data_IF_344305822042
#
_entry.id   IF_344305822042
#
_cell.length_a   1.000
_cell.length_b   1.000
_cell.length_c   1.000
_cell.angle_alpha   90.00
_cell.angle_beta   90.00
_cell.angle_gamma   90.00
#
_symmetry.space_group_name_H-M   'P 1'
#
loop_
_entity.id
_entity.type
_entity.pdbx_description
1 polymer ?
#
# COMPACT_ATOMS: atom_id res chain seq x y z
N UNK A 1 2.82 12.05 15.97
CA UNK A 1 2.52 12.49 14.10
C UNK A 1 1.78 14.23 15.06
N UNK A 2 2.88 14.46 14.04
CA UNK A 2 2.02 16.16 13.52
C UNK A 2 0.99 15.99 12.66
N UNK A 3 0.08 16.94 13.52
CA UNK A 3 -0.89 16.50 11.92
C UNK A 3 -0.07 18.08 11.19
N UNK A 4 -0.10 17.50 9.60
CA UNK A 4 -0.22 18.26 8.83
C UNK A 4 -0.65 20.27 8.92
N UNK A 5 0.66 21.31 8.98
CA UNK A 5 0.16 21.99 9.00
C UNK A 5 -1.08 23.03 8.42
N UNK A 6 -1.24 22.46 6.69
CA UNK A 6 -2.84 22.71 6.04
C UNK A 6 -4.29 22.21 7.28
N UNK A 7 -3.60 20.81 7.35
CA UNK A 7 -5.33 20.05 8.47
C UNK A 7 -5.06 21.37 9.47
N UNK A 8 -4.22 21.90 10.77
CA UNK A 8 -4.53 22.03 11.40
C UNK A 8 -5.26 23.45 11.34
N UNK A 9 -4.51 24.44 10.33
CA UNK A 9 -4.77 25.55 9.95
C UNK A 9 -6.57 25.42 9.66
N UNK A 10 -6.92 24.72 8.11
CA UNK A 10 -8.21 24.37 8.26
C UNK A 10 -9.23 24.27 9.21
N UNK A 11 -8.90 22.73 10.02
CA UNK A 11 -9.78 23.01 11.03
C UNK A 11 -10.12 24.54 12.20
N UNK A 12 -8.56 24.94 11.98
CA UNK A 12 -9.12 26.41 12.64
C UNK A 12 -9.79 27.67 11.94
N UNK A 13 -9.98 27.53 10.73
CA UNK A 13 -10.86 28.29 9.73
C UNK A 13 -12.03 27.90 9.68
N UNK A 14 -12.11 26.74 10.10
CA UNK A 14 -13.67 25.75 9.89
C UNK A 14 -14.74 26.16 11.40
N UNK A 15 -13.63 25.81 12.23
CA UNK A 15 -14.28 25.89 14.06
C UNK A 15 -14.56 27.13 14.61
N UNK A 16 -13.52 28.24 13.95
CA UNK A 16 -13.72 29.45 14.49
C UNK A 16 -14.65 30.30 14.11
N UNK A 17 -15.70 30.60 14.91
CA UNK A 17 -16.96 30.98 14.60
C UNK A 17 -16.74 33.08 14.91
N UNK A 18 -15.35 33.51 15.00
CA UNK A 18 -14.90 34.79 15.18
C UNK A 18 -13.99 35.35 14.44
N UNK A 19 -13.99 35.83 13.23
CA UNK A 19 -13.52 36.43 12.89
C UNK A 19 -11.31 36.88 13.49
N UNK A 20 -11.68 37.81 14.15
CA UNK A 20 -10.84 38.30 15.08
C UNK A 20 -10.24 37.48 16.00
N UNK A 21 -11.27 35.79 16.51
CA UNK A 21 -10.37 35.26 17.39
C UNK A 21 -9.45 34.44 16.19
N UNK A 22 -9.99 33.95 14.98
CA UNK A 22 -8.63 33.54 13.81
C UNK A 22 -7.68 34.29 13.34
N UNK A 23 -7.85 35.70 13.44
CA UNK A 23 -6.98 36.40 13.33
C UNK A 23 -5.62 36.40 14.25
N UNK A 24 -6.03 36.41 15.27
CA UNK A 24 -5.37 36.12 16.86
C UNK A 24 -4.45 34.48 16.17
N UNK A 25 -4.97 33.96 16.64
CA UNK A 25 -4.78 32.65 16.28
C UNK A 25 -3.47 32.34 15.37
N UNK A 26 -3.99 32.90 13.77
CA UNK A 26 -3.17 33.03 12.52
C UNK A 26 -1.98 33.45 13.13
N UNK A 27 -1.85 34.66 13.79
CA UNK A 27 -0.79 35.29 14.45
C UNK A 27 0.08 34.29 15.28
N UNK A 28 -0.91 34.66 15.91
CA UNK A 28 0.05 33.27 17.15
C UNK A 28 0.82 32.12 16.41
N UNK A 29 0.11 31.15 15.60
CA UNK A 29 1.19 30.14 14.33
C UNK A 29 2.06 30.98 13.79
N UNK A 30 1.56 31.93 13.24
CA UNK A 30 2.81 32.34 12.52
C UNK A 30 4.11 32.78 13.27
N UNK A 31 3.85 33.17 14.69
CA UNK A 31 4.85 33.72 15.70
C UNK A 31 5.61 32.66 16.24
N UNK A 32 4.96 31.39 16.22
CA UNK A 32 5.77 30.02 16.43
C UNK A 32 6.19 29.27 15.38
N UNK A 33 5.78 28.77 13.83
CA UNK A 33 6.06 28.15 13.24
C UNK A 33 6.85 28.85 12.01
N UNK A 34 6.29 30.54 11.81
CA UNK A 34 7.05 30.81 10.80
C UNK A 34 6.28 31.24 9.41
N UNK A 35 6.98 31.72 8.18
CA UNK A 35 6.28 32.09 7.55
C UNK A 35 5.38 31.07 6.27
N UNK A 36 5.75 29.64 6.98
CA UNK A 36 5.22 28.44 6.13
C UNK A 36 3.28 28.74 6.66
N UNK A 37 3.19 29.21 7.71
CA UNK A 37 1.67 28.98 8.34
C UNK A 37 1.35 30.68 7.01
N UNK A 38 1.63 31.04 6.75
CA UNK A 38 1.07 32.17 5.60
C UNK A 38 0.61 31.64 4.40
N UNK A 39 2.17 30.93 4.43
CA UNK A 39 2.15 30.52 3.14
C UNK A 39 0.73 29.30 2.60
N UNK A 40 0.88 28.76 3.71
CA UNK A 40 -0.51 27.22 3.31
C UNK A 40 -1.81 28.30 3.97
N UNK A 41 -1.97 29.59 4.96
CA UNK A 41 -3.40 30.20 4.36
C UNK A 41 -3.80 30.59 3.03
N UNK A 42 -2.29 31.33 2.57
CA UNK A 42 -3.30 31.97 1.04
C UNK A 42 -3.40 30.89 0.06
N UNK A 43 -2.55 29.60 0.23
CA UNK A 43 -3.50 28.49 -0.35
C UNK A 43 -4.53 27.97 -0.07
N UNK A 44 -4.90 28.13 1.56
CA UNK A 44 -5.89 27.04 1.56
C UNK A 44 -7.13 28.17 1.42
N UNK A 45 -6.98 29.47 1.78
CA UNK A 45 -8.52 30.59 2.04
C UNK A 45 -8.58 31.19 0.00
N UNK A 46 -7.55 30.89 -0.95
CA UNK A 46 -7.66 32.01 -2.02
C UNK A 46 -7.02 31.24 -2.88
N UNK A 47 -6.51 30.09 -2.68
CA UNK A 47 -5.80 28.80 -3.74
C UNK A 47 -4.76 29.54 -4.52
N UNK A 48 -3.99 29.97 -3.55
CA UNK A 48 -3.26 30.96 -4.18
C UNK A 48 -1.62 30.48 -3.86
N UNK A 49 -0.72 30.08 -4.56
CA UNK A 49 0.25 29.79 -4.05
C UNK A 49 1.58 31.17 -4.48
N UNK A 50 1.39 31.44 -3.21
CA UNK A 50 2.44 32.49 -3.42
C UNK A 50 3.90 32.90 -2.67
N UNK A 51 4.88 32.97 -3.39
CA UNK A 51 6.41 33.32 -2.42
C UNK A 51 6.04 33.35 -1.02
N UNK A 52 6.97 32.80 -0.31
CA UNK A 52 7.04 33.21 1.09
C UNK A 52 7.43 34.72 1.10
N UNK A 53 8.24 35.19 0.63
CA UNK A 53 8.41 36.35 0.55
C UNK A 53 7.73 37.94 0.81
N UNK A 54 6.46 37.96 0.15
CA UNK A 54 5.48 37.83 -0.24
C UNK A 54 4.46 37.45 0.78
N UNK A 55 3.78 36.56 1.13
CA UNK A 55 2.94 36.33 2.06
C UNK A 55 3.08 37.03 3.21
N UNK A 56 3.66 37.78 4.55
CA UNK A 56 3.48 38.88 5.19
C UNK A 56 3.01 39.99 4.89
N UNK A 57 3.97 40.12 3.80
CA UNK A 57 3.25 41.82 3.34
C UNK A 57 2.26 41.84 2.96
N UNK A 58 1.61 40.97 2.05
CA UNK A 58 0.29 40.28 1.83
C UNK A 58 -0.34 40.57 2.91
N UNK A 59 -0.35 39.96 4.13
CA UNK A 59 -1.20 39.28 5.16
C UNK A 59 -1.25 40.73 5.96
N UNK A 60 -0.07 41.63 5.98
CA UNK A 60 -0.01 43.46 6.95
C UNK A 60 -1.06 43.89 6.09
N UNK A 61 -1.05 43.62 4.81
CA UNK A 61 -1.72 44.77 3.83
C UNK A 61 -3.54 44.60 3.68
N UNK A 62 -3.02 43.23 3.72
CA UNK A 62 -4.58 42.89 4.21
C UNK A 62 -5.71 42.61 5.15
N UNK A 63 -4.37 42.86 6.52
CA UNK A 63 -5.63 43.14 7.45
C UNK A 63 -5.45 45.01 7.99
N UNK A 64 -4.57 45.72 7.13
CA UNK A 64 -4.98 47.22 6.75
C UNK A 64 -6.43 47.31 6.06
N UNK A 65 -6.50 46.67 4.72
CA UNK A 65 -7.04 46.89 3.66
C UNK A 65 -8.82 46.32 4.38
N UNK A 66 -9.10 45.61 5.48
CA UNK A 66 -10.30 44.96 6.05
C UNK A 66 -10.52 46.23 6.96
N UNK A 67 -9.47 47.08 7.75
CA UNK A 67 -9.67 47.90 8.80
C UNK A 67 -10.28 49.10 8.11
N UNK A 68 -9.89 49.53 6.95
CA UNK A 68 -10.07 50.21 6.05
C UNK A 68 -11.71 50.62 5.60
N UNK A 69 -11.77 49.12 4.81
CA UNK A 69 -13.23 48.74 4.73
C UNK A 69 -14.02 48.74 5.88
N UNK A 70 -14.31 48.54 6.94
CA UNK A 70 -14.64 48.48 7.98
C UNK A 70 -15.38 49.81 8.12
N UNK A 71 -14.14 50.74 8.78
CA UNK A 71 -14.42 52.48 8.66
C UNK A 71 -14.97 52.96 7.92
N UNK A 72 -15.07 52.58 6.83
CA UNK A 72 -15.83 53.16 5.48
C UNK A 72 -17.35 52.74 5.06
N UNK A 73 -17.44 51.53 6.19
CA UNK A 73 -18.84 50.78 5.77
C UNK A 73 -19.63 51.12 6.94
N UNK A 74 -18.97 51.13 7.91
CA UNK A 74 -19.62 51.66 9.21
C UNK A 74 -20.04 49.78 9.80
N UNK A 75 -19.59 49.26 9.78
CA UNK A 75 -19.32 47.71 9.77
C UNK A 75 -18.11 47.09 9.62
N UNK A 76 -17.94 45.72 10.67
CA UNK A 76 -17.02 44.88 10.12
C UNK A 76 -17.48 44.09 8.91
N UNK A 77 -16.19 43.52 8.26
CA UNK A 77 -16.57 42.91 6.96
C UNK A 77 -16.08 41.67 7.27
N UNK A 78 -17.26 40.63 7.01
CA UNK A 78 -16.21 39.20 6.89
C UNK A 78 -14.84 38.57 6.29
N UNK A 79 -14.27 38.12 7.38
CA UNK A 79 -12.67 37.86 6.86
C UNK A 79 -12.34 37.09 5.22
N UNK A 80 -13.42 36.39 5.20
CA UNK A 80 -13.45 36.10 3.25
C UNK A 80 -13.69 36.95 2.32
N UNK A 81 -14.72 37.39 2.65
CA UNK A 81 -15.14 38.87 1.94
C UNK A 81 -13.80 39.84 1.78
N UNK A 82 -13.56 40.30 2.72
CA UNK A 82 -12.45 41.65 2.71
C UNK A 82 -11.39 40.90 1.88
N UNK A 83 -10.99 39.93 2.54
CA UNK A 83 -9.81 39.17 1.63
C UNK A 83 -9.96 39.06 0.14
N UNK A 84 -11.17 38.36 -0.37
CA UNK A 84 -11.59 38.50 -1.66
C UNK A 84 -11.37 40.08 -2.96
N UNK A 85 -11.89 40.61 -1.65
CA UNK A 85 -12.15 42.20 -2.21
C UNK A 85 -10.68 42.94 -2.23
N UNK A 86 -9.39 42.50 -0.99
CA UNK A 86 -8.52 42.72 -1.36
C UNK A 86 -7.13 42.28 -2.62
N UNK A 87 -7.72 40.57 -2.28
CA UNK A 87 -6.94 39.72 -3.43
C UNK A 87 -7.00 40.58 -4.69
N UNK A 88 -8.24 41.18 -4.89
CA UNK A 88 -9.03 41.27 -6.57
C UNK A 88 -8.61 42.75 -7.21
N UNK A 89 -8.85 43.79 -5.97
CA UNK A 89 -9.02 44.95 -6.50
C UNK A 89 -7.49 46.03 -6.31
N UNK A 90 -7.03 45.62 -5.07
CA UNK A 90 -5.54 45.91 -4.19
C UNK A 90 -4.69 45.37 -4.93
N UNK A 91 -4.43 43.75 -5.11
CA UNK A 91 -3.59 43.05 -5.81
C UNK A 91 -3.96 42.43 -7.17
N UNK A 92 -4.89 42.48 -7.37
CA UNK A 92 -4.95 42.03 -8.60
C UNK A 92 -4.66 40.59 -8.84
N UNK A 93 -4.11 39.51 -7.26
CA UNK A 93 -4.03 38.12 -7.63
C UNK A 93 -5.13 37.66 -8.02
N UNK A 94 -6.14 37.68 -7.64
CA UNK A 94 -7.32 36.77 -7.64
C UNK A 94 -8.34 37.33 -9.32
N UNK A 95 -8.29 36.35 -10.23
CA UNK A 95 -9.29 37.36 -11.79
C UNK A 95 -10.67 36.96 -11.48
N UNK A 96 -10.80 35.40 -10.62
CA UNK A 96 -12.39 35.16 -10.77
C UNK A 96 -12.76 34.20 -9.66
N UNK A 97 -12.34 35.13 -8.73
CA UNK A 97 -13.13 34.22 -7.21
C UNK A 97 -14.59 33.98 -7.26
N UNK A 98 -14.41 32.58 -6.65
CA UNK A 98 -15.89 31.84 -6.27
C UNK A 98 -15.97 31.67 -4.96
N UNK A 99 -17.19 32.14 -4.12
CA UNK A 99 -17.24 31.23 -2.81
C UNK A 99 -17.99 30.36 -2.80
N UNK A 100 -17.20 29.45 -1.99
CA UNK A 100 -17.24 27.70 -1.77
C UNK A 100 -18.23 27.98 -0.11
N UNK A 101 -18.83 27.03 0.14
CA UNK A 101 -19.57 27.02 1.91
C UNK A 101 -18.16 25.98 1.86
N UNK A 102 -17.79 25.86 3.30
CA UNK A 102 -17.06 25.28 4.12
C UNK A 102 -16.73 23.72 4.02
N UNK A 103 -18.15 23.40 4.28
CA UNK A 103 -18.48 22.07 3.95
C UNK A 103 -18.66 21.64 2.60
N UNK A 104 -19.12 22.22 1.92
CA UNK A 104 -18.97 21.94 0.54
C UNK A 104 -17.20 21.92 -0.10
N UNK A 105 -16.78 22.93 0.47
CA UNK A 105 -15.00 22.63 0.08
C UNK A 105 -14.42 21.87 0.88
N UNK A 106 -14.67 21.03 2.24
CA UNK A 106 -14.08 19.12 2.52
C UNK A 106 -14.88 18.74 1.61
N UNK A 107 -16.27 18.41 1.40
CA UNK A 107 -16.36 17.74 -0.11
C UNK A 107 -15.74 17.09 -1.26
N UNK A 108 -15.44 18.65 -1.56
CA UNK A 108 -14.13 19.00 -2.65
C UNK A 108 -12.70 18.22 -2.95
N UNK A 109 -12.34 18.64 -1.59
CA UNK A 109 -11.01 18.47 -0.97
C UNK A 109 -11.06 16.77 -1.09
N UNK A 110 -11.58 16.15 -0.04
CA UNK A 110 -12.12 14.60 0.40
C UNK A 110 -12.21 13.97 -1.16
N UNK A 111 -13.27 14.41 -2.26
CA UNK A 111 -13.61 14.04 -3.39
C UNK A 111 -11.99 14.09 -4.53
N UNK A 112 -11.24 15.30 -3.93
CA UNK A 112 -9.94 15.12 -4.67
C UNK A 112 -9.10 14.41 -4.56
N UNK A 113 -8.97 13.54 -3.25
CA UNK A 113 -8.12 12.93 -2.82
C UNK A 113 -8.47 11.00 -2.65
N UNK A 114 -9.82 10.84 -2.51
CA UNK A 114 -10.15 9.59 -2.18
C UNK A 114 -11.42 9.47 -3.52
N UNK A 115 -11.08 8.05 -3.87
CA UNK A 115 -12.13 7.41 -4.96
C UNK A 115 -13.00 7.59 -4.60
N UNK A 116 -14.67 8.13 -4.87
CA UNK A 116 -15.80 8.28 -4.16
C UNK A 116 -16.67 6.93 -3.90
N UNK A 117 -16.30 5.57 -4.63
CA UNK A 117 -17.06 4.32 -4.66
C UNK A 117 -15.85 3.79 -3.66
N UNK A 118 -14.53 3.68 -2.90
CA UNK A 118 -14.17 2.88 -2.52
C UNK A 118 -13.85 3.33 -0.46
N UNK A 119 -13.79 4.62 -1.21
CA UNK A 119 -13.39 5.24 0.33
C UNK A 119 -11.90 5.21 0.02
N UNK A 120 -10.78 4.06 -0.28
CA UNK A 120 -9.63 4.92 -0.66
C UNK A 120 -8.91 6.08 -1.25
N UNK A 121 -7.84 6.02 -1.32
CA UNK A 121 -7.07 7.07 -2.30
C UNK A 121 -6.84 7.04 -3.52
N UNK A 122 -7.63 8.53 -4.13
CA UNK A 122 -7.68 8.29 -5.51
C UNK A 122 -5.87 7.76 -6.21
N UNK A 123 -5.91 7.68 -7.59
CA UNK A 123 -5.04 7.67 -8.57
C UNK A 123 -3.64 8.50 -8.37
N UNK A 124 -4.27 9.93 -8.08
CA UNK A 124 -3.73 11.08 -7.98
C UNK A 124 -3.25 11.25 -6.87
N UNK A 125 -3.88 10.98 -5.96
CA UNK A 125 -3.49 11.50 -4.68
C UNK A 125 -1.63 10.30 -4.50
N UNK A 126 -2.02 8.97 -4.55
CA UNK A 126 -1.43 8.10 -4.71
C UNK A 126 0.05 8.40 -5.41
N UNK A 127 0.23 8.72 -6.46
CA UNK A 127 1.61 9.67 -7.27
C UNK A 127 1.99 10.95 -6.31
N UNK A 128 1.08 11.58 -6.11
CA UNK A 128 1.94 12.19 -5.21
C UNK A 128 2.70 12.02 -3.99
N UNK A 129 1.95 11.15 -3.45
CA UNK A 129 2.91 10.35 -1.94
C UNK A 129 3.57 9.17 -2.51
N UNK A 130 3.51 8.33 -3.76
CA UNK A 130 4.39 8.08 -4.35
C UNK A 130 6.32 9.18 -4.95
N UNK A 131 5.60 9.77 -5.40
CA UNK A 131 7.00 10.62 -5.45
C UNK A 131 7.94 10.91 -4.23
N UNK A 132 7.43 11.17 -3.49
CA UNK A 132 7.56 11.64 -2.19
C UNK A 132 7.93 10.39 -1.16
N UNK A 133 7.63 9.48 -1.47
CA UNK A 133 8.17 8.21 -0.64
C UNK A 133 9.83 7.77 -1.72
N UNK A 134 9.88 7.95 -2.80
CA UNK A 134 10.82 8.06 -3.86
C UNK A 134 12.17 9.09 -3.72
N UNK A 135 11.43 10.24 -3.19
CA UNK A 135 13.09 10.95 -3.11
C UNK A 135 13.08 10.94 -1.49
N UNK A 136 12.55 10.05 -0.66
CA UNK A 136 12.65 9.52 0.63
C UNK A 136 13.75 8.20 0.46
N UNK A 137 13.70 7.75 -0.55
CA UNK A 137 14.42 6.56 -0.41
C UNK A 137 15.56 6.86 -1.67
N UNK A 138 15.61 7.79 -2.48
CA UNK A 138 16.81 8.15 -3.38
C UNK A 138 17.75 8.88 -1.76
N UNK A 139 17.19 9.34 -1.20
CA UNK A 139 18.24 10.11 0.14
C UNK A 139 18.54 8.91 1.02
N UNK A 140 17.89 8.28 1.57
CA UNK A 140 17.79 7.26 2.52
C UNK A 140 18.05 5.97 2.96
N UNK A 141 17.96 5.62 1.22
CA UNK A 141 17.90 4.01 1.20
C UNK A 141 17.13 3.00 1.78
N UNK A 142 15.90 3.94 2.60
CA UNK A 142 14.75 3.04 3.09
C UNK A 142 14.38 2.19 2.02
N UNK A 143 13.72 0.98 3.10
CA UNK A 143 13.28 -0.09 2.14
C UNK A 143 11.33 0.40 1.94
N UNK A 144 11.15 0.03 0.64
CA UNK A 144 9.48 0.30 0.48
C UNK A 144 9.33 -0.68 -0.25
N UNK A 145 7.76 -1.07 -0.31
CA UNK A 145 7.48 -2.25 -0.88
C UNK A 145 5.58 -1.59 -1.71
N UNK A 146 5.55 -2.17 -3.23
CA UNK A 146 4.45 -1.94 -4.04
C UNK A 146 3.83 -3.05 -4.02
N UNK A 147 2.53 -3.09 -3.84
CA UNK A 147 1.97 -4.38 -3.94
C UNK A 147 0.54 -3.28 -4.76
N UNK A 148 0.89 -4.42 -6.59
CA UNK A 148 -0.08 -3.82 -7.30
C UNK A 148 -1.83 -5.06 -7.11
N UNK A 149 -2.83 -4.69 -7.30
CA UNK A 149 -3.92 -5.98 -7.17
C UNK A 149 -4.44 -5.58 -8.68
N UNK A 150 -5.62 -6.54 -8.70
CA UNK A 150 -6.23 -6.87 -9.72
C UNK A 150 -7.12 -7.98 -9.82
N UNK A 151 -8.58 -7.33 -9.64
CA UNK A 151 -9.87 -8.59 -9.75
C UNK A 151 -10.06 -9.25 -10.44
N UNK A 152 -9.75 -10.10 -10.29
CA UNK A 152 -9.82 -11.37 -11.62
C UNK A 152 -11.10 -11.44 -12.00
N UNK A 153 -11.19 -11.84 -13.37
CA UNK A 153 -12.63 -11.90 -14.16
C UNK A 153 -13.96 -10.77 -13.80
N UNK A 154 -13.09 -9.73 -13.23
CA UNK A 154 -13.76 -8.31 -13.12
C UNK A 154 -14.89 -7.81 -14.21
N UNK A 155 -15.01 -8.16 -15.66
CA UNK A 155 -15.22 -7.77 -16.70
C UNK A 155 -16.24 -9.22 -16.64
N UNK A 156 -16.53 -9.97 -16.49
CA UNK A 156 -16.94 -11.49 -16.71
C UNK A 156 -18.00 -11.09 -15.23
N UNK A 157 -17.71 -10.75 -14.32
CA UNK A 157 -18.90 -10.59 -13.29
C UNK A 157 -19.77 -9.18 -13.60
N UNK A 158 -19.42 -8.06 -14.10
CA UNK A 158 -20.05 -7.27 -14.68
C UNK A 158 -21.34 -7.61 -15.97
N UNK A 159 -20.45 -8.25 -16.65
CA UNK A 159 -21.14 -8.98 -17.68
C UNK A 159 -22.20 -9.65 -17.13
N UNK A 160 -21.92 -10.39 -16.19
CA UNK A 160 -23.30 -11.18 -16.01
C UNK A 160 -24.23 -10.87 -14.51
N UNK A 161 -23.57 -10.04 -13.75
CA UNK A 161 -24.44 -9.35 -12.78
C UNK A 161 -24.78 -7.71 -12.52
N UNK A 162 -24.24 -7.30 -14.19
CA UNK A 162 -24.46 -5.70 -14.09
C UNK A 162 -23.55 -5.17 -12.98
N UNK A 163 -23.27 -3.81 -13.76
CA UNK A 163 -22.43 -2.78 -13.18
C UNK A 163 -22.31 -2.91 -11.52
N UNK A 164 -23.78 -2.30 -10.98
CA UNK A 164 -23.92 -2.72 -9.78
C UNK A 164 -23.57 -3.81 -8.82
N UNK A 165 -23.43 -4.89 -9.15
CA UNK A 165 -22.66 -5.87 -8.72
C UNK A 165 -20.76 -5.92 -8.72
N UNK A 166 -20.61 -4.64 -10.07
CA UNK A 166 -18.97 -4.64 -9.83
C UNK A 166 -18.89 -3.82 -8.87
N UNK A 167 -19.57 -2.74 -8.75
CA UNK A 167 -18.97 -1.39 -7.33
C UNK A 167 -19.66 -2.01 -6.37
N UNK A 168 -20.33 -3.29 -6.08
CA UNK A 168 -20.21 -3.75 -4.85
C UNK A 168 -19.11 -4.79 -4.31
N UNK A 169 -18.64 -5.63 -5.50
CA UNK A 169 -16.92 -6.10 -4.98
C UNK A 169 -16.13 -5.04 -5.00
N UNK A 170 -15.91 -3.74 -5.87
CA UNK A 170 -14.74 -3.24 -5.66
C UNK A 170 -15.13 -2.36 -4.35
N UNK A 171 -16.03 -1.62 -3.49
CA UNK A 171 -16.52 -1.42 -2.74
C UNK A 171 -15.80 -2.72 -1.24
N UNK A 172 -15.99 -3.79 -1.37
CA UNK A 172 -15.72 -4.85 -0.49
C UNK A 172 -14.46 -5.14 -0.31
N UNK A 173 -13.53 -5.31 -1.60
CA UNK A 173 -12.27 -5.29 -1.83
C UNK A 173 -11.89 -4.46 -0.94
N UNK A 174 -11.99 -3.14 -0.93
CA UNK A 174 -11.21 -1.67 -0.98
C UNK A 174 -11.55 -1.86 0.96
N UNK A 175 -12.59 -2.27 1.66
CA UNK A 175 -13.08 -2.42 2.84
C UNK A 175 -11.91 -3.69 3.00
N UNK A 176 -11.62 -4.20 2.76
CA UNK A 176 -10.55 -5.48 2.93
C UNK A 176 -9.33 -4.99 3.02
N UNK A 177 -8.86 -4.38 2.13
CA UNK A 177 -7.54 -3.39 1.99
C UNK A 177 -7.34 -2.67 3.24
N UNK A 178 -8.76 -1.78 3.05
CA UNK A 178 -8.03 -0.19 4.27
C UNK A 178 -7.97 -0.83 5.69
N UNK A 179 -8.82 -2.24 6.27
CA UNK A 179 -8.87 -3.28 7.28
C UNK A 179 -7.74 -3.70 7.48
N UNK A 180 -6.76 -4.33 6.69
CA UNK A 180 -5.80 -4.85 6.67
C UNK A 180 -4.13 -4.09 6.77
N UNK A 181 -4.36 -3.06 6.03
CA UNK A 181 -3.57 -2.22 5.71
C UNK A 181 -2.98 -1.66 6.85
N UNK A 182 -1.67 -1.11 7.28
CA UNK A 182 -1.26 -0.25 8.63
C UNK A 182 -1.73 1.14 8.56
N UNK A 183 -1.64 1.84 9.36
CA UNK A 183 -1.66 3.60 9.44
C UNK A 183 -0.60 4.11 8.47
N UNK A 184 0.62 3.61 8.30
CA UNK A 184 1.45 4.10 7.51
C UNK A 184 1.37 3.77 5.94
N UNK A 185 0.88 2.77 5.51
CA UNK A 185 0.78 2.29 4.24
C UNK A 185 -0.42 2.84 3.84
N UNK A 186 -0.02 3.64 2.40
CA UNK A 186 -0.77 4.07 1.53
C UNK A 186 -1.91 3.36 0.72
N UNK A 187 -2.75 3.17 0.63
CA UNK A 187 -3.87 2.14 -0.42
C UNK A 187 -4.70 3.24 -1.53
N UNK A 188 -4.68 2.60 -2.42
CA UNK A 188 -5.42 3.32 -3.79
C UNK A 188 -6.11 2.31 -4.75
N UNK A 189 -7.25 3.40 -4.98
CA UNK A 189 -7.86 2.57 -6.46
C UNK A 189 -7.14 3.37 -7.74
N UNK A 190 -6.45 2.21 -8.23
CA UNK A 190 -5.40 3.18 -9.13
C UNK A 190 -6.38 2.91 -10.36
N UNK A 191 -6.74 2.36 -10.84
CA UNK A 191 -7.52 1.61 -11.86
C UNK A 191 -9.04 1.78 -12.11
N UNK A 192 -9.79 0.83 -13.29
CA UNK A 192 -11.24 0.05 -13.29
C UNK A 192 -11.32 -0.20 -11.68
N UNK A 193 -10.63 -1.78 -12.05
CA UNK A 193 -10.22 -3.02 -11.02
C UNK A 193 -8.99 -3.30 -10.31
N UNK A 194 -8.08 -2.03 -10.44
CA UNK A 194 -7.11 -2.18 -9.81
C UNK A 194 -6.60 -1.67 -8.38
N UNK A 195 -6.09 -1.97 -7.84
CA UNK A 195 -5.61 -1.83 -6.51
C UNK A 195 -4.14 -1.49 -6.30
N UNK A 196 -3.85 -0.28 -5.48
CA UNK A 196 -1.89 -0.15 -5.56
C UNK A 196 -1.94 0.14 -3.80
N UNK A 197 -0.94 -0.46 -3.00
CA UNK A 197 -0.75 -0.26 -1.68
C UNK A 197 0.93 0.24 -1.60
N UNK A 198 1.32 1.27 -1.46
CA UNK A 198 2.74 1.76 -0.72
C UNK A 198 2.88 1.28 0.64
N UNK A 199 4.19 0.44 0.89
CA UNK A 199 4.48 0.19 2.10
C UNK A 199 5.44 0.39 2.51
N UNK A 200 5.47 1.64 3.01
CA UNK A 200 6.85 2.46 3.56
C UNK A 200 7.88 1.21 4.87
N UNK A 201 8.94 1.30 4.80
CA UNK A 201 9.65 0.62 5.74
C UNK A 201 9.57 -0.82 5.86
N UNK A 202 9.02 -1.73 4.39
CA UNK A 202 8.36 -2.84 4.41
C UNK A 202 9.42 -3.30 3.35
N UNK A 203 10.00 -4.67 4.21
CA UNK A 203 10.97 -5.41 2.81
C UNK A 203 9.92 -6.37 1.86
N UNK A 204 10.50 -7.00 0.92
CA UNK A 204 9.55 -8.17 -0.06
C UNK A 204 9.01 -9.11 0.16
N UNK A 205 9.53 -9.44 1.48
CA UNK A 205 8.92 -10.45 1.82
C UNK A 205 7.91 -10.39 3.08
N UNK A 206 8.04 -9.46 3.94
CA UNK A 206 6.92 -8.74 4.55
C UNK A 206 5.73 -8.24 3.70
N UNK A 207 6.27 -7.56 2.90
CA UNK A 207 4.85 -6.91 1.75
C UNK A 207 4.35 -8.09 1.22
N UNK A 208 4.87 -9.26 0.56
CA UNK A 208 4.63 -10.76 -0.11
C UNK A 208 3.66 -10.99 1.46
N UNK A 209 3.56 -11.40 2.16
CA UNK A 209 3.20 -11.66 3.33
C UNK A 209 1.60 -11.29 4.01
N UNK A 210 1.86 -10.09 3.74
CA UNK A 210 0.77 -8.85 3.54
C UNK A 210 -0.02 -9.27 2.82
N UNK A 211 0.33 -9.26 1.20
CA UNK A 211 -0.66 -9.37 -0.22
C UNK A 211 -0.94 -10.71 -0.03
N UNK A 212 -0.55 -12.18 0.49
CA UNK A 212 -0.83 -13.39 0.45
C UNK A 212 -2.18 -13.10 1.67
N UNK A 213 -2.50 -12.62 2.94
CA UNK A 213 -3.56 -12.57 3.64
C UNK A 213 -4.44 -11.68 3.17
N UNK A 214 -4.40 -10.56 2.26
CA UNK A 214 -5.09 -9.88 1.91
C UNK A 214 -5.99 -10.94 0.10
N UNK A 215 -5.30 -11.50 -0.30
CA UNK A 215 -5.77 -12.15 -1.68
C UNK A 215 -6.31 -13.85 -0.58
N UNK A 216 -6.18 -14.26 0.27
CA UNK A 216 -6.74 -15.15 1.03
C UNK A 216 -8.07 -14.54 1.83
N UNK A 217 -8.10 -13.53 2.03
CA UNK A 217 -9.54 -12.98 2.95
C UNK A 217 -10.50 -12.67 1.72
N UNK A 218 -9.68 -11.65 0.49
CA UNK A 218 -10.85 -11.70 -0.49
C UNK A 218 -11.22 -12.90 -1.11
N UNK A 219 -10.78 -13.66 -1.28
CA UNK A 219 -10.76 -14.79 -1.91
C UNK A 219 -11.79 -15.92 -0.95
N UNK A 220 -12.12 -15.59 -0.04
CA UNK A 220 -12.53 -16.35 1.77
C UNK A 220 -14.09 -15.38 1.62
N UNK A 221 -14.36 -13.85 0.96
CA UNK A 221 -14.98 -13.42 1.14
C UNK A 221 -16.46 -13.57 0.27
N UNK A 222 -17.82 -13.32 1.27
CA UNK A 222 -18.64 -13.30 0.22
C UNK A 222 -19.69 -12.64 0.04
N UNK A 223 -19.99 -11.64 -0.37
CA UNK A 223 -20.33 -10.39 -0.84
C UNK A 223 -21.78 -10.55 -1.12
N UNK A 224 -22.94 -10.08 0.02
CA UNK A 224 -24.11 -10.39 -0.31
C UNK A 224 -24.82 -9.24 -1.81
N UNK A 225 -25.00 -9.86 -2.72
CA UNK A 225 -25.92 -9.05 -3.54
C UNK A 225 -27.54 -9.78 -4.10
N UNK A 226 -27.95 -9.21 -4.10
CA UNK A 226 -29.74 -9.47 -4.46
C UNK A 226 -30.00 -10.53 -3.16
N UNK A 227 -30.84 -11.82 -3.70
CA UNK A 227 -31.07 -13.28 -3.36
C UNK A 227 -29.52 -14.34 -3.27
N UNK A 228 -28.28 -13.82 -3.82
CA UNK A 228 -27.02 -14.25 -4.04
C UNK A 228 -25.98 -14.24 -3.32
N UNK A 229 -24.58 -14.58 -3.10
CA UNK A 229 -23.49 -14.24 -2.61
C UNK A 229 -22.40 -14.28 -4.19
N UNK A 230 -22.17 -13.08 -4.22
CA UNK A 230 -20.70 -13.32 -5.53
C UNK A 230 -19.77 -13.57 -4.38
N UNK A 231 -18.76 -13.99 -5.47
CA UNK A 231 -17.68 -14.41 -5.04
C UNK A 231 -16.54 -13.90 -5.96
N UNK A 232 -15.24 -13.65 -5.76
CA UNK A 232 -14.21 -13.13 -6.32
C UNK A 232 -12.97 -13.35 -5.88
N UNK A 233 -11.76 -13.24 -6.87
CA UNK A 233 -9.95 -13.26 -6.51
C UNK A 233 -9.75 -12.39 -7.21
N UNK A 234 -8.47 -11.97 -6.15
CA UNK A 234 -7.61 -11.12 -6.91
C UNK A 234 -6.09 -11.46 -7.35
N UNK A 235 -5.56 -11.28 -8.58
CA UNK A 235 -4.06 -11.68 -8.53
C UNK A 235 -3.40 -10.04 -8.37
N UNK A 236 -1.92 -10.63 -7.70
CA UNK A 236 -0.97 -9.45 -6.92
C UNK A 236 -0.04 -9.11 -7.79
N UNK A 237 0.79 -8.38 -7.88
CA UNK A 237 1.91 -8.17 -7.93
C UNK A 237 3.13 -7.33 -7.21
N UNK A 238 4.54 -7.64 -6.48
CA UNK A 238 4.95 -7.13 -5.58
C UNK A 238 6.37 -6.83 -6.22
N UNK A 239 6.84 -5.67 -5.70
CA UNK A 239 7.70 -4.83 -6.16
C UNK A 239 8.58 -4.39 -5.42
N UNK A 240 9.96 -4.62 -4.83
CA UNK A 240 10.44 -3.59 -3.54
C UNK A 240 11.85 -3.42 -3.74
N UNK A 241 11.70 -1.85 -3.02
CA UNK A 241 13.26 -1.21 -3.51
C UNK A 241 13.90 -1.21 -2.26
N UNK A 242 15.32 -1.75 -2.16
CA UNK A 242 16.26 -1.46 -3.74
C UNK A 242 16.07 -3.03 -3.94
N UNK A 243 15.36 -4.16 -3.90
CA UNK A 243 15.74 -5.72 -3.74
C UNK A 243 15.55 -5.82 -5.70
N UNK A 244 14.68 -4.90 -6.23
CA UNK A 244 14.15 -5.29 -7.21
C UNK A 244 14.42 -4.39 -8.30
N UNK A 245 14.97 -3.05 -8.24
CA UNK A 245 15.74 -2.48 -9.02
C UNK A 245 16.18 -1.14 -7.79
N UNK A 246 17.34 -0.87 -8.31
CA UNK A 246 17.93 0.80 -7.96
C UNK A 246 17.52 2.14 -8.30
N UNK A 247 16.28 2.03 -9.35
CA UNK A 247 15.48 3.09 -9.89
C UNK A 247 13.88 2.62 -8.69
N UNK A 248 13.57 3.42 -7.60
CA UNK A 248 12.52 3.06 -7.30
C UNK A 248 11.20 4.07 -7.77
N UNK A 249 11.27 5.02 -9.11
CA UNK A 249 10.50 5.41 -9.52
C UNK A 249 9.61 4.46 -10.81
N UNK A 250 10.67 2.90 -10.66
CA UNK A 250 9.74 1.84 -11.69
C UNK A 250 8.96 0.47 -10.99
N UNK A 251 9.09 0.96 -9.66
CA UNK A 251 8.59 -0.12 -8.34
C UNK A 251 6.67 0.03 -8.78
N UNK A 252 5.88 0.95 -9.20
CA UNK A 252 5.12 0.51 -9.82
C UNK A 252 4.45 -0.01 -10.81
N UNK A 253 5.72 -0.24 -11.56
CA UNK A 253 5.59 -0.73 -13.51
C UNK A 253 6.21 -2.37 -13.10
N UNK A 254 6.74 -2.35 -12.12
CA UNK A 254 7.39 -3.72 -11.92
C UNK A 254 6.47 -4.27 -11.41
N UNK A 255 5.86 -4.08 -10.18
CA UNK A 255 4.55 -4.51 -9.99
C UNK A 255 3.37 -5.10 -10.55
N UNK A 256 3.14 -4.22 -11.56
CA UNK A 256 2.19 -4.21 -12.47
C UNK A 256 2.39 -5.21 -13.56
N UNK A 257 3.66 -5.36 -13.50
CA UNK A 257 4.02 -6.41 -14.85
C UNK A 257 4.00 -7.91 -14.20
N UNK A 258 4.33 -7.98 -12.55
CA UNK A 258 4.48 -9.18 -11.52
C UNK A 258 2.57 -9.90 -11.76
N UNK A 259 1.73 -8.83 -11.77
CA UNK A 259 0.43 -9.31 -12.08
C UNK A 259 0.07 -10.38 -13.32
N UNK A 260 0.35 -9.15 -14.26
CA UNK A 260 0.45 -10.00 -15.44
C UNK A 260 0.97 -11.33 -15.40
N UNK A 261 2.37 -11.82 -14.74
CA UNK A 261 2.31 -13.32 -14.20
C UNK A 261 1.97 -13.95 -13.72
N UNK A 262 1.13 -13.61 -12.53
CA UNK A 262 -0.09 -13.87 -11.70
C UNK A 262 -1.42 -14.27 -12.57
N UNK A 263 -1.58 -13.49 -13.45
CA UNK A 263 -2.95 -13.97 -14.23
C UNK A 263 -2.07 -14.89 -14.96
N UNK A 264 -1.26 -14.92 -15.69
CA UNK A 264 -1.18 -15.93 -16.58
C UNK A 264 -0.62 -17.29 -15.41
N UNK A 265 -0.22 -17.62 -14.63
CA UNK A 265 0.08 -18.58 -13.63
C UNK A 265 -1.59 -19.37 -13.19
N UNK A 266 -2.47 -19.06 -13.88
CA UNK A 266 -3.66 -19.62 -13.26
C UNK A 266 -4.72 -18.69 -12.56
N UNK A 267 -4.60 -17.44 -12.13
CA UNK A 267 -5.29 -16.00 -11.17
C UNK A 267 -4.90 -17.08 -9.62
N UNK A 268 -5.60 -15.58 -9.30
CA UNK A 268 -5.90 -16.17 -7.60
C UNK A 268 -4.39 -15.95 -6.72
N UNK A 269 -3.32 -15.54 -7.14
CA UNK A 269 -2.31 -15.73 -6.53
C UNK A 269 -1.33 -14.23 -6.95
N UNK A 270 -0.65 -14.20 -6.04
CA UNK A 270 0.81 -13.39 -5.79
C UNK A 270 2.12 -13.37 -6.15
N UNK A 271 2.56 -12.61 -7.29
CA UNK A 271 3.76 -12.87 -7.86
C UNK A 271 4.59 -12.05 -7.57
N UNK A 272 5.69 -12.13 -7.52
CA UNK A 272 7.30 -11.42 -7.09
C UNK A 272 7.49 -11.13 -8.63
N UNK A 273 7.74 -9.38 -8.97
CA UNK A 273 8.75 -9.21 -10.01
C UNK A 273 10.14 -9.68 -9.87
N UNK A 274 10.44 -10.43 -11.15
CA UNK A 274 11.54 -11.25 -10.92
C UNK A 274 12.20 -10.80 -12.70
N UNK A 275 12.94 -10.85 -13.05
CA UNK A 275 13.74 -10.88 -14.06
C UNK A 275 13.79 -12.55 -14.79
N UNK A 276 14.01 -13.11 -13.54
CA UNK A 276 14.29 -14.89 -13.79
C UNK A 276 12.58 -15.74 -13.46
N UNK A 277 12.84 -16.56 -14.31
CA UNK A 277 11.32 -17.67 -14.88
C UNK A 277 10.85 -17.74 -13.06
N UNK A 278 11.37 -17.57 -11.61
CA UNK A 278 10.58 -18.08 -10.42
C UNK A 278 9.54 -17.37 -10.29
N UNK A 279 8.98 -17.95 -9.43
CA UNK A 279 7.55 -17.49 -8.67
C UNK A 279 7.66 -16.74 -7.53
N UNK A 280 8.79 -17.34 -6.35
CA UNK A 280 9.21 -17.19 -5.36
C UNK A 280 10.40 -16.89 -4.95
N UNK A 281 10.53 -16.03 -3.98
CA UNK A 281 12.28 -15.75 -3.55
C UNK A 281 12.46 -16.74 -2.68
N UNK A 282 14.03 -17.18 -2.61
CA UNK A 282 14.48 -18.71 -2.56
C UNK A 282 15.59 -18.23 -2.12
N UNK A 283 16.10 -18.54 -0.93
CA UNK A 283 17.85 -18.37 0.10
C UNK A 283 18.36 -19.56 -0.04
N UNK A 284 19.33 -19.26 -0.23
CA UNK A 284 20.04 -20.46 -0.25
C UNK A 284 20.45 -20.80 1.48
N UNK A 285 20.09 -22.06 1.57
CA UNK A 285 20.11 -22.49 3.04
C UNK A 285 21.38 -23.73 2.85
N UNK A 286 21.98 -24.13 4.21
CA UNK A 286 22.44 -25.69 4.06
C UNK A 286 22.20 -26.23 5.97
N UNK A 287 21.59 -26.81 5.32
CA UNK A 287 20.84 -27.16 7.52
C UNK A 287 20.19 -28.75 7.18
N UNK A 288 20.42 -29.35 8.31
CA UNK A 288 19.82 -30.98 7.75
C UNK A 288 18.40 -30.85 7.52
N UNK A 289 17.79 -31.89 7.02
CA UNK A 289 15.89 -32.13 7.11
C UNK A 289 15.69 -33.16 7.07
N UNK A 290 14.72 -33.50 8.34
CA UNK A 290 13.88 -35.01 8.17
C UNK A 290 12.85 -34.78 7.51
N UNK A 291 12.48 -35.59 6.34
CA UNK A 291 11.65 -35.90 5.30
C UNK A 291 10.87 -36.87 5.82
N UNK A 292 9.43 -36.74 5.85
CA UNK A 292 8.45 -38.11 6.27
C UNK A 292 7.51 -37.84 5.12
N UNK A 293 7.25 -39.05 4.21
CA UNK A 293 6.23 -38.69 3.60
C UNK A 293 4.65 -39.40 4.57
N UNK A 294 3.56 -38.57 3.91
CA UNK A 294 2.15 -38.28 4.82
C UNK A 294 1.45 -39.82 3.89
N UNK A 295 1.82 -40.77 4.08
CA UNK A 295 0.72 -42.41 3.26
C UNK A 295 -0.15 -42.56 4.62
N UNK A 296 -0.95 -43.02 4.14
CA UNK A 296 -1.40 -44.02 5.30
C UNK A 296 -1.19 -45.42 5.67
N UNK A 297 0.07 -45.93 5.30
CA UNK A 297 0.60 -47.14 5.63
C UNK A 297 2.32 -47.26 5.53
N UNK A 298 2.64 -46.96 6.95
CA UNK A 298 4.09 -47.13 7.21
C UNK A 298 5.14 -45.83 6.60
N UNK A 299 5.08 -45.15 7.29
CA UNK A 299 5.81 -43.90 7.20
C UNK A 299 7.43 -44.08 7.44
N UNK A 300 8.12 -44.02 6.21
CA UNK A 300 9.11 -43.73 5.90
C UNK A 300 10.36 -42.01 6.26
N UNK A 301 11.07 -42.27 7.14
CA UNK A 301 11.41 -41.18 7.57
C UNK A 301 13.36 -40.81 6.69
N UNK A 302 13.51 -39.77 6.21
CA UNK A 302 14.85 -39.96 5.30
C UNK A 302 15.54 -38.21 5.84
N UNK A 303 16.77 -38.82 6.17
CA UNK A 303 17.07 -37.44 6.48
C UNK A 303 18.00 -37.05 4.96
N UNK A 304 18.11 -35.56 5.04
CA UNK A 304 18.30 -34.73 3.91
C UNK A 304 19.02 -33.72 4.12
N UNK A 305 19.57 -32.89 3.06
CA UNK A 305 20.32 -31.69 2.99
C UNK A 305 19.34 -30.46 2.54
N UNK A 306 19.27 -29.45 3.28
CA UNK A 306 18.57 -28.52 2.19
C UNK A 306 19.45 -27.68 1.48
N UNK A 307 18.82 -27.18 0.45
CA UNK A 307 19.32 -26.25 -1.00
C UNK A 307 19.25 -25.09 -0.73
N UNK A 308 18.18 -25.02 -1.36
CA UNK A 308 17.34 -23.50 -1.20
C UNK A 308 15.79 -23.96 -0.51
N UNK A 309 15.48 -22.54 0.59
CA UNK A 309 13.93 -22.20 0.67
C UNK A 309 13.32 -21.14 0.53
N UNK A 310 12.00 -21.12 -0.09
CA UNK A 310 11.33 -19.77 0.03
C UNK A 310 9.66 -20.17 0.14
N UNK A 311 8.80 -18.52 0.88
CA UNK A 311 7.79 -19.11 0.95
C UNK A 311 6.98 -19.85 0.01
N UNK A 312 7.38 -20.32 -1.08
CA UNK A 312 6.66 -21.49 -2.00
C UNK A 312 7.01 -22.84 -1.91
N UNK A 313 7.94 -23.14 -1.24
CA UNK A 313 8.61 -24.51 -0.92
C UNK A 313 10.45 -24.57 -0.74
N UNK A 314 10.50 -25.75 -0.56
CA UNK A 314 12.10 -26.42 -0.26
C UNK A 314 12.35 -26.82 -1.13
N UNK A 315 13.77 -26.46 -1.61
CA UNK A 315 14.47 -27.78 -2.36
C UNK A 315 16.01 -28.39 -1.58
N UNK A 316 16.18 -29.51 -1.19
CA UNK A 316 16.65 -30.25 -1.13
C UNK A 316 17.16 -31.67 -1.32
N UNK A 317 18.82 -32.21 -0.96
CA UNK A 317 18.72 -33.08 -1.23
C UNK A 317 18.90 -34.26 -0.35
N UNK A 318 18.42 -35.77 -1.33
CA UNK A 318 18.19 -36.95 -0.42
C UNK A 318 18.53 -38.03 -1.41
N UNK A 319 18.55 -38.73 -0.25
CA UNK A 319 19.56 -40.20 -1.23
C UNK A 319 18.64 -41.50 -1.49
N UNK A 320 17.45 -40.71 -1.53
CA UNK A 320 16.25 -42.17 -2.09
C UNK A 320 15.17 -41.20 -3.01
N UNK A 321 15.27 -41.23 -4.12
CA UNK A 321 14.12 -40.72 -4.92
C UNK A 321 12.63 -40.80 -3.67
N UNK A 322 11.74 -39.68 -3.96
CA UNK A 322 10.17 -39.31 -3.77
C UNK A 322 9.33 -39.36 -5.00
N UNK A 323 8.01 -40.14 -5.14
CA UNK A 323 7.26 -39.88 -6.10
C UNK A 323 6.97 -38.49 -6.52
N UNK A 324 6.75 -38.22 -7.24
CA UNK A 324 6.24 -36.74 -8.31
C UNK A 324 4.93 -37.24 -7.16
N UNK A 325 4.47 -36.25 -6.84
CA UNK A 325 3.18 -35.49 -6.58
C UNK A 325 2.66 -36.43 -5.33
N UNK A 326 3.72 -36.75 -4.25
CA UNK A 326 3.61 -37.39 -2.71
C UNK A 326 3.50 -36.05 -2.02
N UNK A 327 2.63 -36.02 -0.74
CA UNK A 327 2.53 -35.16 0.14
C UNK A 327 3.64 -36.09 1.33
N UNK A 328 4.51 -34.70 2.12
CA UNK A 328 5.34 -34.59 2.26
C UNK A 328 5.69 -34.00 3.50
N UNK A 329 6.44 -34.23 4.37
CA UNK A 329 6.45 -33.13 5.65
C UNK A 329 7.74 -32.73 5.78
N UNK A 330 8.57 -31.71 5.86
CA UNK A 330 10.39 -31.24 5.94
C UNK A 330 10.03 -30.91 7.27
N UNK A 331 11.04 -31.29 8.62
CA UNK A 331 11.43 -30.47 9.45
C UNK A 331 12.81 -30.24 8.75
N UNK A 332 12.86 -28.96 9.48
CA UNK A 332 14.33 -27.78 8.87
C UNK A 332 14.87 -27.42 10.56
N UNK A 333 15.82 -27.79 10.92
CA UNK A 333 16.26 -27.69 11.71
C UNK A 333 16.95 -26.57 11.99
N UNK A 334 16.35 -25.36 12.72
CA UNK A 334 16.36 -23.72 12.00
C UNK A 334 17.44 -23.02 13.29
N UNK A 335 16.76 -23.69 14.17
CA UNK A 335 17.34 -23.07 16.38
C UNK A 335 17.02 -24.11 16.79
N UNK A 336 17.88 -24.46 18.21
CA UNK A 336 17.88 -25.10 19.03
C UNK A 336 16.38 -25.19 19.71
N UNK A 337 15.68 -24.74 19.77
CA UNK A 337 14.60 -25.40 20.71
C UNK A 337 13.42 -25.79 19.76
N UNK A 338 13.09 -25.42 18.14
CA UNK A 338 12.16 -25.63 17.59
C UNK A 338 12.27 -25.85 16.25
N UNK A 339 11.93 -27.12 15.29
CA UNK A 339 12.68 -27.18 14.27
C UNK A 339 11.23 -26.48 12.97
N UNK A 340 11.73 -26.01 12.15
CA UNK A 340 10.33 -25.62 11.23
C UNK A 340 9.66 -26.80 10.60
N UNK A 341 8.64 -26.86 10.82
CA UNK A 341 7.57 -28.39 9.65
C UNK A 341 7.19 -27.24 8.69
N UNK A 342 7.59 -28.12 7.62
CA UNK A 342 6.32 -27.83 6.24
C UNK A 342 6.34 -28.53 5.78
N UNK A 343 4.57 -28.79 5.15
CA UNK A 343 3.82 -29.42 4.84
C UNK A 343 3.97 -29.12 3.17
N UNK A 344 3.68 -30.24 2.18
CA UNK A 344 3.36 -29.82 0.81
C UNK A 344 3.84 -31.12 0.01
N UNK A 345 3.73 -30.69 -1.62
CA UNK A 345 3.72 -31.95 -2.56
C UNK A 345 4.87 -31.53 -3.37
N UNK A 346 5.66 -33.20 -3.29
CA UNK A 346 6.95 -33.15 -4.69
C UNK A 346 5.96 -32.85 -5.50
N UNK A 347 7.13 -31.71 -6.27
CA UNK A 347 6.88 -31.20 -7.56
C UNK A 347 8.18 -31.48 -8.64
N UNK A 348 8.99 -31.75 -8.02
CA UNK A 348 10.52 -31.91 -8.75
C UNK A 348 11.57 -33.27 -8.14
N UNK A 349 11.90 -33.85 -8.87
CA UNK A 349 12.83 -34.93 -8.43
C UNK A 349 13.83 -34.81 -9.48
N UNK A 350 15.06 -34.60 -9.49
CA UNK A 350 16.27 -34.89 -10.45
C UNK A 350 17.62 -35.58 -9.76
N UNK A 351 17.74 -36.06 -10.30
CA UNK A 351 19.24 -36.70 -9.93
C UNK A 351 20.69 -36.52 -10.43
N UNK A 352 21.36 -35.88 -9.79
CA UNK A 352 22.21 -35.02 -9.83
C UNK A 352 23.39 -35.87 -9.64
N UNK A 353 23.63 -36.84 -9.00
CA UNK A 353 24.62 -37.97 -8.80
C UNK A 353 24.31 -39.51 -8.59
N UNK A 354 25.00 -40.44 -8.46
CA UNK A 354 24.68 -41.63 -8.45
C UNK A 354 23.76 -41.69 -6.85
N UNK A 355 22.72 -42.51 -6.83
CA UNK A 355 22.07 -42.35 -5.79
C UNK A 355 21.83 -40.79 -4.84
N UNK A 356 21.82 -40.10 -5.68
CA UNK A 356 21.55 -38.58 -4.90
C UNK A 356 20.43 -38.02 -5.90
N UNK A 357 19.67 -37.16 -5.47
CA UNK A 357 18.05 -36.87 -5.50
C UNK A 357 18.11 -35.26 -5.27
N UNK A 358 18.26 -34.04 -6.26
CA UNK A 358 17.31 -33.02 -5.80
C UNK A 358 15.53 -33.09 -5.76
N UNK A 359 15.32 -32.70 -4.25
CA UNK A 359 13.79 -32.73 -4.19
C UNK A 359 13.30 -31.82 -4.09
N UNK A 360 12.59 -30.90 -5.06
CA UNK A 360 11.95 -29.86 -5.07
C UNK A 360 10.43 -30.23 -4.02
N UNK A 361 9.80 -29.48 -3.28
CA UNK A 361 8.76 -29.43 -2.63
C UNK A 361 7.91 -28.27 -2.66
N UNK A 362 6.93 -28.48 -3.04
CA UNK A 362 6.26 -27.43 -3.12
C UNK A 362 5.10 -27.28 -1.89
N UNK A 363 4.57 -25.80 -1.10
CA UNK A 363 3.71 -25.31 -0.02
C UNK A 363 2.62 -24.31 -0.44
N UNK A 364 1.50 -24.77 0.18
CA UNK A 364 0.82 -23.58 -0.12
C UNK A 364 0.46 -23.00 1.61
N UNK A 365 0.11 -22.02 1.19
CA UNK A 365 -0.41 -20.96 2.79
C UNK A 365 -1.75 -21.34 3.31
N UNK A 366 -2.27 -22.25 2.76
CA UNK A 366 -3.45 -22.99 3.60
C UNK A 366 -2.66 -24.21 4.43
N UNK A 367 -1.72 -24.72 3.97
CA UNK A 367 -1.09 -26.28 4.57
C UNK A 367 0.06 -25.83 5.35
N UNK A 368 0.07 -24.30 5.79
CA UNK A 368 1.21 -23.47 6.54
C UNK A 368 0.49 -22.51 7.32
N UNK A 369 0.82 -22.77 8.83
CA UNK A 369 0.52 -22.33 10.21
C UNK A 369 1.06 -20.93 10.40
N UNK A 370 0.61 -20.09 11.19
CA UNK A 370 0.88 -18.32 11.18
C UNK A 370 2.68 -18.76 11.54
N UNK A 371 3.38 -19.73 12.59
CA UNK A 371 4.35 -20.09 13.36
C UNK A 371 5.11 -20.42 12.15
N UNK A 372 5.21 -21.26 10.94
CA UNK A 372 5.76 -21.74 9.86
C UNK A 372 6.15 -20.79 8.80
N UNK A 373 4.98 -19.70 8.72
CA UNK A 373 5.05 -18.25 7.86
C UNK A 373 6.76 -17.56 8.88
N UNK A 374 5.89 -17.07 9.80
CA UNK A 374 7.15 -16.32 10.63
C UNK A 374 8.32 -16.92 10.58
N UNK A 375 8.81 -18.51 10.76
CA UNK A 375 9.62 -19.07 10.72
C UNK A 375 10.43 -19.18 9.49
N UNK A 376 10.04 -19.05 8.40
CA UNK A 376 10.46 -18.97 7.28
C UNK A 376 10.86 -17.06 7.14
N UNK A 377 9.91 -16.53 7.05
CA UNK A 377 10.25 -14.98 7.06
C UNK A 377 11.44 -14.66 8.29
N UNK A 378 11.68 -15.26 8.66
CA UNK A 378 12.64 -15.02 9.83
C UNK A 378 14.05 -15.59 8.93
N UNK A 379 14.02 -16.47 8.73
CA UNK A 379 15.15 -17.18 7.87
C UNK A 379 15.73 -16.08 6.56
N UNK A 380 14.67 -15.92 6.25
CA UNK A 380 14.88 -15.19 4.69
C UNK A 380 15.75 -13.19 5.76
N UNK A 381 14.84 -12.99 6.39
CA UNK A 381 15.92 -11.73 7.17
C UNK A 381 17.05 -11.86 7.49
N UNK A 382 17.63 -12.76 8.36
CA UNK A 382 18.86 -13.08 8.96
C UNK A 382 19.56 -13.11 7.50
N UNK A 383 19.71 -13.56 6.27
CA UNK A 383 20.70 -13.49 5.57
C UNK A 383 20.41 -12.29 4.69
N UNK A 384 19.67 -11.67 4.52
CA UNK A 384 19.84 -10.12 4.04
C UNK A 384 20.47 -9.13 4.51
N UNK A 385 21.11 -9.36 5.58
CA UNK A 385 22.04 -8.50 6.63
C UNK A 385 23.75 -8.92 6.66
N UNK A 386 23.69 -9.87 5.88
CA UNK A 386 25.03 -10.36 5.36
C UNK A 386 25.73 -10.03 4.10
#
# INVERSE_FOLDING_TARGET
MEVSLPKTLLRHVLESSDDEALIEEVNALYGKKGIEVLVALFRLLAGIDMPPKQCAAHWEGFLLHRKTLAEGLGRNLDLTAALCDYLRFSTRLLNHPRLVDAGHFEEMLEGSINDKLTGLFNRRYFDEIFSQQVALAERYRNDFTILFLDIDDFKELNDSYGHLAGDRALAAVAQIIAREKRTSDVAARFGGEEFVVLMPHTDNISGFVFAERLRLEIAAMRIPFEDMALNLTVSGGIASFPLNTENPRQLVQLADSAVYLAKGAGKNTIAHYKEEKRRYLRVKIKQPVLVKELDFHDTATFSGTSKDIGIGGILFENDTPLPLGSLITVQLAVNEDAPLLLIGTVVRVETFAKDRYDIGMTTTFKEMDKVANAGIAGILRLQNVA
#
